data_IF_807376377779
#
_entry.id   IF_807376377779
#
_cell.length_a   1.000
_cell.length_b   1.000
_cell.length_c   1.000
_cell.angle_alpha   90.00
_cell.angle_beta   90.00
_cell.angle_gamma   90.00
#
_symmetry.space_group_name_H-M   'P 1'
#
loop_
_entity.id
_entity.type
_entity.pdbx_description
1 polymer ?
#
# COMPACT_ATOMS: atom_id res chain seq x y z
N UNK A 1 -27.69 14.60 27.69
CA UNK A 1 -26.29 14.65 28.14
C UNK A 1 -25.28 14.82 26.72
N UNK A 2 -24.57 15.86 26.34
CA UNK A 2 -24.38 15.57 25.07
C UNK A 2 -22.86 14.40 24.85
N UNK A 3 -22.91 13.81 24.11
CA UNK A 3 -22.52 12.68 23.82
C UNK A 3 -21.12 13.08 23.54
N UNK A 4 -20.31 12.41 24.26
CA UNK A 4 -18.95 12.92 24.13
C UNK A 4 -18.19 12.73 22.74
N UNK A 5 -18.74 12.40 21.81
CA UNK A 5 -18.83 12.16 20.43
C UNK A 5 -19.03 13.85 19.77
N UNK A 6 -19.66 14.72 20.23
CA UNK A 6 -19.53 15.87 20.60
C UNK A 6 -18.52 16.90 20.19
N UNK A 7 -17.41 16.64 21.28
CA UNK A 7 -16.69 17.34 21.79
C UNK A 7 -15.61 16.67 20.65
N UNK A 8 -15.28 15.55 20.12
CA UNK A 8 -13.75 14.81 19.38
C UNK A 8 -14.47 14.86 18.11
N UNK A 9 -14.16 15.42 17.05
CA UNK A 9 -14.47 15.49 15.37
C UNK A 9 -13.58 13.81 14.99
N UNK A 10 -14.44 13.52 13.96
CA UNK A 10 -14.12 12.71 13.17
C UNK A 10 -12.54 12.97 12.38
N UNK A 11 -12.05 12.44 12.06
CA UNK A 11 -10.63 12.54 11.87
C UNK A 11 -9.82 11.65 11.84
N UNK A 12 -9.90 11.71 9.40
CA UNK A 12 -9.33 10.87 9.00
C UNK A 12 -7.80 10.90 9.39
N UNK A 13 -7.13 9.93 9.15
CA UNK A 13 -5.96 9.98 9.31
C UNK A 13 -5.12 10.87 7.87
N UNK A 14 -4.27 11.96 8.70
CA UNK A 14 -3.56 12.75 7.90
C UNK A 14 -4.26 13.88 6.77
N UNK A 15 -5.75 13.88 6.98
CA UNK A 15 -6.11 14.49 5.54
C UNK A 15 -5.85 15.83 6.44
N UNK A 16 -6.24 16.44 7.21
CA UNK A 16 -6.06 17.84 7.64
C UNK A 16 -4.93 18.37 8.55
N UNK A 17 -4.26 19.70 8.32
CA UNK A 17 -2.86 19.76 9.42
C UNK A 17 -3.42 19.89 10.51
N UNK A 18 -4.52 20.00 11.11
CA UNK A 18 -4.94 19.73 12.54
C UNK A 18 -4.88 19.25 13.02
N UNK A 19 -5.24 17.70 12.47
CA UNK A 19 -4.49 16.27 13.10
C UNK A 19 -2.89 16.13 13.40
N UNK A 20 -2.29 17.10 12.53
CA UNK A 20 -0.97 17.17 13.36
C UNK A 20 -0.55 17.55 14.38
N UNK A 21 -1.14 18.69 15.17
CA UNK A 21 -1.10 19.61 16.00
C UNK A 21 -1.62 18.37 17.35
N UNK A 22 -2.67 17.59 17.08
CA UNK A 22 -3.14 16.94 17.79
C UNK A 22 -2.22 15.61 18.04
N UNK A 23 -1.42 15.63 17.27
CA UNK A 23 -0.24 14.38 17.06
C UNK A 23 0.56 14.96 18.05
N UNK A 24 1.33 16.46 17.40
CA UNK A 24 2.41 17.03 18.26
C UNK A 24 2.34 17.05 19.96
N UNK A 25 0.97 17.75 20.42
CA UNK A 25 0.80 17.73 21.41
C UNK A 25 1.13 16.18 22.51
N UNK A 26 -0.19 15.29 21.95
CA UNK A 26 0.26 13.97 22.26
C UNK A 26 1.47 13.20 22.46
N UNK A 27 2.06 13.23 21.29
CA UNK A 27 3.77 12.33 21.25
C UNK A 27 4.26 13.44 22.09
N UNK A 28 4.34 14.32 22.98
CA UNK A 28 5.17 15.13 23.77
C UNK A 28 5.78 14.04 24.78
N UNK A 29 4.95 13.32 25.65
CA UNK A 29 5.53 12.27 26.82
C UNK A 29 6.10 11.35 26.10
N UNK A 30 5.78 10.57 25.11
CA UNK A 30 6.61 9.34 24.50
C UNK A 30 8.03 9.94 23.65
N UNK A 31 7.83 11.27 23.38
CA UNK A 31 9.30 11.96 22.79
C UNK A 31 10.37 11.92 24.09
N UNK A 32 9.81 12.70 24.85
CA UNK A 32 10.44 13.32 26.39
C UNK A 32 11.17 11.82 26.65
N UNK A 33 9.92 10.84 27.18
CA UNK A 33 10.84 9.20 27.58
C UNK A 33 11.72 8.67 26.27
N UNK A 34 11.46 8.47 25.35
CA UNK A 34 12.46 7.94 24.18
C UNK A 34 13.40 8.47 24.10
N UNK A 35 13.38 9.54 24.39
CA UNK A 35 14.86 11.01 24.39
C UNK A 35 15.78 10.57 25.28
N UNK A 36 15.07 9.96 26.68
CA UNK A 36 15.83 9.06 27.76
C UNK A 36 15.96 7.65 28.03
N UNK A 37 15.84 7.25 26.64
CA UNK A 37 16.47 5.49 26.31
C UNK A 37 15.13 4.88 26.44
N UNK A 38 13.97 5.56 27.50
CA UNK A 38 12.82 4.20 27.71
C UNK A 38 11.84 4.48 26.67
N UNK A 39 11.12 3.35 26.92
CA UNK A 39 9.82 3.00 25.49
C UNK A 39 8.36 3.14 26.88
N UNK A 40 7.61 4.25 26.79
CA UNK A 40 6.15 4.59 27.41
C UNK A 40 5.39 3.45 26.49
N UNK A 41 5.23 1.83 26.68
CA UNK A 41 4.93 1.27 26.36
C UNK A 41 3.02 1.58 26.20
N UNK A 42 2.58 1.59 27.71
CA UNK A 42 1.03 2.26 28.07
C UNK A 42 0.52 2.72 27.66
N UNK A 43 1.79 3.79 27.51
CA UNK A 43 1.23 5.34 27.02
C UNK A 43 0.84 5.19 25.16
N UNK A 44 1.99 4.57 24.78
CA UNK A 44 2.02 4.23 23.47
C UNK A 44 0.85 3.80 22.76
N UNK A 45 0.14 2.90 23.93
CA UNK A 45 -1.16 1.85 23.49
C UNK A 45 -2.21 2.64 23.66
N UNK A 46 -1.88 3.60 24.61
CA UNK A 46 -3.19 4.26 25.07
C UNK A 46 -3.53 5.57 23.77
N UNK A 47 -2.22 6.20 22.88
CA UNK A 47 -2.33 6.83 21.98
C UNK A 47 -2.98 5.85 20.58
N UNK A 48 -2.48 4.53 20.62
CA UNK A 48 -3.38 3.88 19.88
C UNK A 48 -4.64 3.78 19.81
N UNK A 49 -5.23 3.77 20.56
CA UNK A 49 -6.44 3.87 21.32
C UNK A 49 -7.39 4.93 20.88
N UNK A 50 -6.92 5.79 21.12
CA UNK A 50 -7.14 7.21 20.72
C UNK A 50 -7.11 7.47 19.78
N UNK A 51 -6.19 7.60 18.76
CA UNK A 51 -6.25 7.84 17.41
C UNK A 51 -7.01 6.56 16.32
N UNK A 52 -7.33 5.58 16.87
CA UNK A 52 -8.09 4.73 16.60
C UNK A 52 -9.82 5.15 17.09
N UNK A 53 -9.63 5.63 18.04
CA UNK A 53 -10.90 6.17 18.04
C UNK A 53 -11.32 7.07 17.24
N UNK A 54 -10.84 7.93 17.37
CA UNK A 54 -10.84 9.51 16.22
C UNK A 54 -11.14 9.15 15.26
N UNK A 55 -10.33 8.36 14.48
CA UNK A 55 -10.66 7.76 13.25
C UNK A 55 -11.62 6.25 12.61
N UNK A 56 -11.94 6.15 13.81
CA UNK A 56 -13.12 4.24 13.20
C UNK A 56 -14.04 4.92 14.30
N UNK A 57 -14.30 4.71 15.37
CA UNK A 57 -15.29 5.11 16.54
C UNK A 57 -16.44 6.28 16.48
N UNK A 58 -15.30 7.48 16.04
CA UNK A 58 -16.26 9.08 16.22
C UNK A 58 -17.59 8.77 15.67
N UNK A 59 -18.00 10.15 14.77
CA UNK A 59 -19.71 9.36 14.07
C UNK A 59 -19.83 8.59 12.99
N UNK A 60 -18.50 7.71 13.21
CA UNK A 60 -18.86 6.64 12.16
C UNK A 60 -18.54 4.94 12.51
N UNK A 61 -19.51 4.91 13.93
CA UNK A 61 -19.38 4.03 15.30
C UNK A 61 -19.13 2.14 14.60
N UNK A 62 -20.25 2.24 13.36
CA UNK A 62 -20.05 0.84 12.31
C UNK A 62 -18.98 0.66 12.07
N UNK A 63 -17.84 1.01 11.59
CA UNK A 63 -16.49 1.19 10.87
C UNK A 63 -15.53 0.40 12.13
N UNK A 64 -15.72 0.96 13.13
CA UNK A 64 -15.12 0.88 14.47
C UNK A 64 -15.35 -0.54 14.90
N UNK A 65 -16.79 -0.90 14.89
CA UNK A 65 -17.41 -2.43 14.71
C UNK A 65 -16.76 -3.66 14.03
N UNK A 66 -17.11 -2.98 12.66
CA UNK A 66 -16.22 -3.78 11.50
C UNK A 66 -14.58 -4.10 11.82
N UNK A 67 -13.90 -2.66 12.28
CA UNK A 67 -12.33 -3.07 12.47
C UNK A 67 -12.36 -4.12 13.34
N UNK A 68 -12.89 -3.87 14.85
CA UNK A 68 -12.90 -4.70 15.99
C UNK A 68 -13.21 -6.05 15.23
N UNK A 69 -14.59 -6.10 14.96
CA UNK A 69 -15.12 -7.72 14.39
C UNK A 69 -13.77 -8.63 12.99
N UNK A 70 -13.36 -7.52 12.36
CA UNK A 70 -12.17 -7.91 11.54
C UNK A 70 -11.05 -8.35 12.68
N UNK A 71 -10.50 -7.81 13.18
CA UNK A 71 -9.11 -7.91 14.14
C UNK A 71 -9.62 -9.24 15.27
N UNK A 72 -10.71 -9.57 15.82
CA UNK A 72 -11.01 -10.43 16.11
C UNK A 72 -11.00 -11.92 15.61
N UNK A 73 -11.80 -11.56 14.22
CA UNK A 73 -11.81 -12.50 13.18
C UNK A 73 -10.24 -13.29 12.76
N UNK A 74 -9.73 -12.47 12.49
CA UNK A 74 -7.98 -12.56 12.10
C UNK A 74 -7.04 -13.25 13.49
N UNK A 75 -7.51 -12.64 14.45
CA UNK A 75 -6.59 -13.09 15.61
C UNK A 75 -7.28 -14.99 15.73
N UNK A 76 -8.45 -15.10 15.61
CA UNK A 76 -8.92 -16.30 16.05
C UNK A 76 -8.62 -17.39 14.95
N UNK A 77 -8.33 -17.01 13.65
CA UNK A 77 -8.17 -17.87 12.43
C UNK A 77 -6.57 -17.88 13.08
N UNK A 78 -5.76 -16.80 12.80
CA UNK A 78 -4.22 -17.06 12.89
C UNK A 78 -3.86 -18.01 14.16
N UNK A 79 -4.52 -17.37 15.24
CA UNK A 79 -4.03 -18.23 16.39
C UNK A 79 -4.58 -19.91 16.21
N UNK A 80 -5.42 -20.13 15.52
CA UNK A 80 -6.32 -21.60 15.30
C UNK A 80 -4.80 -22.15 14.39
N UNK A 81 -4.74 -21.79 13.66
CA UNK A 81 -3.39 -22.42 12.29
C UNK A 81 -2.41 -22.05 13.05
N UNK A 82 -1.80 -21.47 13.93
CA UNK A 82 -0.78 -21.24 14.24
C UNK A 82 -0.28 -22.71 15.27
N UNK A 83 -1.54 -22.77 15.99
CA UNK A 83 -1.37 -24.33 17.11
C UNK A 83 -1.74 -25.09 15.91
N UNK A 84 -2.39 -25.12 15.04
CA UNK A 84 -2.81 -26.83 14.22
C UNK A 84 -1.03 -27.04 13.48
N UNK A 85 -0.04 -25.78 12.74
CA UNK A 85 1.23 -25.45 12.38
C UNK A 85 2.04 -26.39 13.15
N UNK A 86 2.23 -26.37 14.65
CA UNK A 86 2.97 -27.11 15.80
C UNK A 86 2.81 -28.35 15.46
N UNK A 87 1.79 -28.96 15.06
CA UNK A 87 1.24 -30.13 14.78
C UNK A 87 1.81 -30.82 13.48
N UNK A 88 0.82 -29.95 12.22
CA UNK A 88 1.21 -30.71 11.14
C UNK A 88 0.93 -29.52 10.17
N UNK A 89 1.52 -29.94 8.86
CA UNK A 89 1.86 -28.90 7.57
C UNK A 89 0.96 -29.22 6.19
N UNK A 90 -0.18 -29.96 6.32
CA UNK A 90 -1.15 -29.80 4.85
C UNK A 90 -1.12 -28.52 4.34
N UNK A 91 -1.00 -28.85 2.71
CA UNK A 91 -1.25 -27.94 1.97
C UNK A 91 -3.11 -27.61 2.01
N UNK A 92 -3.72 -27.89 2.42
CA UNK A 92 -5.31 -28.02 2.60
C UNK A 92 -5.86 -26.78 3.71
N UNK A 93 -5.47 -26.91 4.79
CA UNK A 93 -5.48 -25.93 6.00
C UNK A 93 -4.97 -24.96 5.49
N UNK A 94 -3.63 -24.80 4.86
CA UNK A 94 -2.92 -23.43 4.65
C UNK A 94 -3.88 -22.52 3.67
N UNK A 95 -4.33 -23.72 2.66
CA UNK A 95 -5.02 -22.91 1.99
C UNK A 95 -6.44 -22.17 2.20
N UNK A 96 -7.09 -22.99 3.36
CA UNK A 96 -8.28 -22.70 3.81
C UNK A 96 -8.29 -21.70 4.85
N UNK A 97 -7.24 -21.61 5.70
CA UNK A 97 -6.62 -20.06 6.45
C UNK A 97 -6.68 -19.64 5.76
N UNK A 98 -5.75 -19.50 4.73
CA UNK A 98 -5.66 -17.91 3.25
C UNK A 98 -6.66 -17.31 2.63
N UNK A 99 -7.61 -18.64 2.82
CA UNK A 99 -9.50 -18.12 1.70
C UNK A 99 -9.93 -17.30 2.89
N UNK A 100 -10.30 -17.91 4.31
CA UNK A 100 -10.82 -16.96 5.16
C UNK A 100 -10.32 -15.98 5.64
N UNK A 101 -9.24 -16.09 5.22
CA UNK A 101 -8.44 -14.46 5.76
C UNK A 101 -9.14 -13.59 5.01
N UNK A 102 -9.33 -13.46 3.75
CA UNK A 102 -9.46 -13.07 2.69
C UNK A 102 -11.02 -12.43 2.29
N UNK A 103 -11.35 -13.49 3.10
CA UNK A 103 -12.91 -13.12 2.93
C UNK A 103 -13.51 -12.03 3.07
N UNK A 104 -13.36 -11.26 4.31
CA UNK A 104 -13.89 -9.83 4.31
C UNK A 104 -13.96 -9.34 3.51
N UNK A 105 -12.53 -9.08 2.68
CA UNK A 105 -12.56 -7.83 1.56
C UNK A 105 -12.78 -8.51 0.27
N UNK A 106 -12.98 -10.39 0.05
CA UNK A 106 -13.69 -10.71 -0.75
C UNK A 106 -14.97 -9.68 -1.00
N UNK A 107 -15.93 -9.81 0.00
CA UNK A 107 -16.95 -9.37 0.79
C UNK A 107 -17.10 -8.05 0.20
N UNK A 108 -15.87 -7.00 0.31
CA UNK A 108 -16.14 -5.86 0.29
C UNK A 108 -15.97 -5.62 -1.66
N UNK A 109 -15.11 -6.39 -2.35
CA UNK A 109 -14.86 -5.95 -3.67
C UNK A 109 -16.22 -6.67 -4.38
N UNK A 110 -17.15 -7.88 -3.86
CA UNK A 110 -18.04 -8.53 -4.79
C UNK A 110 -19.24 -7.63 -4.46
N UNK A 111 -19.25 -6.94 -2.87
CA UNK A 111 -20.80 -6.74 -2.47
C UNK A 111 -21.31 -5.54 -3.20
N UNK A 112 -20.81 -4.79 -4.09
CA UNK A 112 -21.24 -3.31 -4.62
C UNK A 112 -22.04 -4.10 -5.97
N UNK A 113 -21.57 -5.77 -6.18
CA UNK A 113 -22.11 -6.42 -7.34
C UNK A 113 -23.36 -7.05 -6.93
N UNK A 114 -24.00 -6.99 -5.89
CA UNK A 114 -24.91 -8.03 -5.27
C UNK A 114 -26.32 -7.24 -5.33
N UNK A 115 -26.19 -5.69 -5.26
CA UNK A 115 -27.22 -5.38 -5.30
C UNK A 115 -27.65 -4.79 -3.75
N UNK A 116 -27.12 -5.56 -2.63
CA UNK A 116 -26.95 -5.62 -1.40
C UNK A 116 -26.34 -4.53 -1.02
N UNK A 117 -26.66 -4.02 0.46
CA UNK A 117 -25.64 -2.99 1.02
C UNK A 117 -25.44 -3.63 2.55
N UNK A 118 -25.36 -5.14 2.60
CA UNK A 118 -25.09 -5.57 3.65
C UNK A 118 -23.83 -5.81 3.74
N UNK A 119 -22.88 -5.30 2.72
CA UNK A 119 -21.51 -5.47 2.04
C UNK A 119 -20.79 -4.18 3.19
N UNK A 120 -21.37 -3.43 3.61
CA UNK A 120 -20.88 -2.47 4.34
C UNK A 120 -21.04 -2.84 6.05
N UNK A 121 -21.07 -3.97 6.23
CA UNK A 121 -21.32 -4.54 7.73
C UNK A 121 -19.35 -4.28 8.01
N UNK A 122 -19.04 -4.78 6.71
CA UNK A 122 -17.84 -5.53 7.22
C UNK A 122 -16.53 -4.27 6.24
N UNK A 123 -17.53 -2.85 6.12
CA UNK A 123 -16.08 -1.96 5.56
C UNK A 123 -15.97 -0.86 6.90
N UNK A 124 -14.27 -1.03 6.89
CA UNK A 124 -13.39 0.21 7.47
C UNK A 124 -12.46 0.67 6.54
N UNK A 125 -12.13 2.18 7.05
CA UNK A 125 -10.70 2.57 6.17
C UNK A 125 -9.74 1.68 6.79
N UNK A 126 -9.04 1.30 5.20
CA UNK A 126 -7.85 0.22 5.72
C UNK A 126 -8.18 -1.06 5.47
N UNK A 127 -9.23 -2.03 5.58
CA UNK A 127 -9.97 -3.18 4.99
C UNK A 127 -8.85 -3.55 4.37
N UNK A 128 -8.21 -3.04 3.19
CA UNK A 128 -7.56 -3.84 2.26
C UNK A 128 -5.82 -3.78 2.56
N UNK A 129 -5.49 -2.93 3.46
CA UNK A 129 -4.04 -2.91 3.73
C UNK A 129 -4.07 -4.06 4.56
N UNK A 130 -5.07 -3.81 5.58
CA UNK A 130 -4.84 -5.05 7.09
C UNK A 130 -4.52 -6.51 6.58
N UNK A 131 -5.85 -6.57 5.40
CA UNK A 131 -5.45 -7.65 4.58
C UNK A 131 -4.54 -8.04 4.70
N UNK A 132 -2.93 -7.67 3.71
CA UNK A 132 -2.10 -8.01 3.25
C UNK A 132 -1.03 -8.58 4.67
N UNK A 133 -1.37 -7.66 5.58
CA UNK A 133 -1.14 -7.83 7.06
C UNK A 133 -1.03 -9.54 7.87
N UNK A 134 -2.35 -9.53 7.55
CA UNK A 134 -2.86 -10.83 8.65
C UNK A 134 -3.05 -12.16 7.54
N UNK A 135 -2.73 -12.05 5.90
CA UNK A 135 -2.33 -13.33 4.88
C UNK A 135 -1.27 -13.40 5.23
N UNK A 136 -0.20 -12.31 4.88
CA UNK A 136 1.65 -12.81 5.43
C UNK A 136 1.79 -13.41 6.41
N UNK A 137 1.22 -13.24 7.69
CA UNK A 137 1.52 -13.72 8.92
C UNK A 137 1.13 -15.59 8.84
N UNK A 138 -0.36 -15.81 7.99
CA UNK A 138 -0.32 -17.20 7.77
C UNK A 138 0.68 -17.93 7.13
N UNK A 139 1.09 -16.82 5.55
CA UNK A 139 1.76 -17.36 5.08
C UNK A 139 3.34 -17.75 5.51
N UNK A 140 3.96 -16.83 6.52
CA UNK A 140 5.32 -16.87 7.12
C UNK A 140 5.01 -18.01 8.42
N UNK A 141 3.94 -18.65 8.76
CA UNK A 141 3.73 -19.66 10.16
C UNK A 141 3.72 -21.12 8.99
N UNK A 142 3.01 -20.51 7.47
CA UNK A 142 3.07 -22.15 6.93
C UNK A 142 4.75 -22.30 6.72
N UNK A 143 5.68 -21.58 6.60
CA UNK A 143 6.62 -21.52 5.87
C UNK A 143 7.88 -21.81 7.14
N UNK A 144 6.84 -21.51 8.52
CA UNK A 144 8.01 -22.10 9.99
C UNK A 144 8.49 -20.92 9.70
N UNK A 145 8.50 -19.82 9.65
CA UNK A 145 9.20 -18.43 9.67
C UNK A 145 8.88 -18.05 11.31
N UNK A 146 7.43 -18.01 11.40
CA UNK A 146 7.35 -17.13 12.66
C UNK A 146 7.25 -18.78 14.02
N UNK A 147 7.62 -18.17 14.63
CA UNK A 147 8.27 -19.70 15.47
C UNK A 147 7.60 -19.69 17.34
N UNK A 148 7.39 -18.04 17.30
CA UNK A 148 6.77 -17.78 18.76
C UNK A 148 5.30 -16.70 18.30
N UNK A 149 4.54 -16.92 18.02
CA UNK A 149 2.96 -16.18 17.70
C UNK A 149 2.70 -15.75 19.16
N UNK A 150 2.20 -14.49 19.71
CA UNK A 150 1.73 -14.01 20.70
C UNK A 150 0.13 -12.63 20.18
N UNK A 151 -0.69 -13.23 20.40
CA UNK A 151 -1.94 -12.62 20.09
C UNK A 151 -1.88 -10.77 20.55
N UNK A 152 -1.53 -10.91 21.16
CA UNK A 152 -1.35 -8.95 21.39
C UNK A 152 0.05 -8.84 20.85
N UNK A 153 0.84 -9.15 20.45
CA UNK A 153 1.65 -8.48 19.02
C UNK A 153 1.08 -8.44 17.91
N UNK A 154 0.55 -9.23 17.90
CA UNK A 154 -0.54 -9.31 16.60
C UNK A 154 -1.13 -8.65 16.42
N UNK A 155 -1.87 -8.36 17.76
CA UNK A 155 -2.98 -7.34 17.67
C UNK A 155 -2.35 -5.69 17.63
N UNK A 156 -1.01 -5.61 18.16
CA UNK A 156 -0.89 -4.18 17.89
C UNK A 156 -0.11 -3.96 16.55
N UNK A 157 0.16 -4.91 15.71
CA UNK A 157 0.81 -5.12 14.69
C UNK A 157 0.18 -4.51 13.63
N UNK A 158 -1.43 -5.19 13.44
CA UNK A 158 -2.63 -4.47 13.13
C UNK A 158 -3.23 -3.42 13.36
N UNK A 159 -2.91 -3.44 14.26
CA UNK A 159 -3.46 -2.15 14.91
C UNK A 159 -2.64 -0.77 14.95
N UNK A 160 -1.33 -0.68 14.56
CA UNK A 160 -0.24 0.20 14.55
C UNK A 160 -0.84 1.24 13.61
N UNK A 161 -1.62 2.40 14.28
CA UNK A 161 -2.38 3.34 14.16
C UNK A 161 -1.41 4.42 12.64
N UNK A 162 -0.09 4.46 12.64
CA UNK A 162 0.37 5.30 12.14
C UNK A 162 0.05 4.76 10.17
N UNK A 163 -0.03 3.48 10.30
CA UNK A 163 -0.36 2.98 8.89
C UNK A 163 -1.55 2.04 8.66
N UNK A 164 -2.82 2.46 9.20
CA UNK A 164 -3.94 1.79 9.55
C UNK A 164 -4.56 2.00 8.04
N UNK A 165 -4.91 3.08 7.91
CA UNK A 165 -5.97 3.67 6.65
C UNK A 165 -4.87 2.78 5.39
N UNK A 166 -3.88 3.51 5.14
CA UNK A 166 -3.20 3.69 3.57
C UNK A 166 -2.27 3.29 3.81
N UNK A 167 -1.22 3.00 4.85
CA UNK A 167 0.62 3.43 4.96
C UNK A 167 1.10 1.90 4.53
N UNK A 168 2.45 2.06 4.63
CA UNK A 168 3.11 1.12 4.50
C UNK A 168 2.58 -0.12 4.96
N UNK A 169 2.94 -1.07 3.95
CA UNK A 169 2.43 -2.63 4.36
C UNK A 169 3.74 -3.23 4.44
N UNK A 170 3.89 -3.38 6.08
CA UNK A 170 5.09 -3.74 6.53
C UNK A 170 4.81 -5.28 7.30
N UNK A 171 6.20 -5.85 7.97
CA UNK A 171 5.77 -7.07 8.02
C UNK A 171 6.37 -7.49 9.21
N UNK A 172 5.04 -8.60 9.75
CA UNK A 172 5.22 -9.14 11.10
C UNK A 172 6.53 -8.97 12.12
N UNK A 173 7.61 -9.40 11.36
CA UNK A 173 8.82 -10.16 12.26
C UNK A 173 9.68 -8.69 12.71
N UNK A 174 9.44 -7.76 11.20
CA UNK A 174 10.48 -6.41 11.67
C UNK A 174 9.41 -5.88 12.24
N UNK A 175 7.98 -5.72 12.79
CA UNK A 175 7.41 -4.91 13.55
C UNK A 175 7.43 -5.33 15.03
N UNK A 176 7.62 -6.90 14.93
CA UNK A 176 7.76 -7.48 16.33
C UNK A 176 9.66 -7.17 17.34
N UNK A 177 10.57 -7.14 16.20
CA UNK A 177 11.44 -6.63 16.85
C UNK A 177 11.31 -5.20 17.22
N UNK A 178 11.04 -4.42 16.42
CA UNK A 178 11.09 -2.48 16.62
C UNK A 178 10.46 -2.14 17.89
N UNK A 179 8.86 -3.70 18.30
CA UNK A 179 8.20 -3.63 19.39
C UNK A 179 8.98 -4.02 20.81
N UNK A 180 9.80 -4.82 20.60
CA UNK A 180 10.18 -5.75 21.57
C UNK A 180 11.69 -4.93 22.05
N UNK A 181 12.46 -4.78 20.78
CA UNK A 181 13.98 -4.06 21.27
C UNK A 181 13.31 -2.45 20.32
N UNK A 182 13.03 -1.55 21.64
CA UNK A 182 13.19 -0.57 21.47
C UNK A 182 14.62 0.35 20.89
N UNK A 183 14.45 1.48 19.94
CA UNK A 183 16.16 2.16 20.02
C UNK A 183 16.41 2.22 21.07
N UNK A 184 17.86 2.43 20.89
CA UNK A 184 19.23 3.27 21.41
C UNK A 184 18.75 4.75 21.20
N UNK A 185 19.47 5.63 22.62
CA UNK A 185 19.12 6.98 22.60
C UNK A 185 19.46 7.72 21.49
N UNK A 186 20.62 7.32 20.35
CA UNK A 186 21.17 7.66 19.64
C UNK A 186 20.45 7.45 18.27
N UNK A 187 20.12 6.17 18.07
CA UNK A 187 19.22 5.54 17.34
C UNK A 187 17.35 6.45 17.33
N UNK A 188 17.40 6.64 17.98
CA UNK A 188 16.21 7.52 18.71
C UNK A 188 16.02 8.98 17.69
N UNK A 189 17.44 9.42 18.13
CA UNK A 189 17.26 11.24 17.95
C UNK A 189 17.60 10.85 16.21
N UNK A 190 17.90 10.15 15.31
CA UNK A 190 17.95 10.11 14.32
C UNK A 190 16.74 9.77 13.77
N UNK A 191 15.89 9.16 14.34
CA UNK A 191 14.66 8.70 13.95
C UNK A 191 13.79 9.51 14.18
N UNK A 192 13.61 10.85 15.45
CA UNK A 192 13.10 12.19 15.95
C UNK A 192 13.54 12.74 14.26
N UNK A 193 14.50 13.14 13.79
CA UNK A 193 15.12 14.26 12.98
C UNK A 193 14.49 13.41 11.83
N UNK A 194 14.91 12.62 11.44
CA UNK A 194 14.23 12.06 10.06
C UNK A 194 12.64 11.95 9.86
N UNK A 195 12.00 12.33 10.76
CA UNK A 195 10.34 12.59 11.64
C UNK A 195 10.16 13.11 11.25
N UNK A 196 10.61 13.98 11.53
CA UNK A 196 10.08 15.66 11.72
C UNK A 196 10.50 16.00 10.17
N UNK A 197 11.33 15.89 9.79
CA UNK A 197 11.67 15.93 8.47
C UNK A 197 11.01 15.46 7.01
N UNK A 198 10.05 14.09 7.32
CA UNK A 198 9.57 13.76 6.62
C UNK A 198 8.09 13.84 6.53
N UNK A 199 7.87 14.12 7.98
CA UNK A 199 6.36 15.34 8.09
C UNK A 199 6.05 16.41 7.43
N UNK A 200 7.49 17.09 7.77
CA UNK A 200 7.10 18.43 6.52
C UNK A 200 7.17 18.50 5.34
N UNK A 201 8.16 17.56 5.31
CA UNK A 201 8.39 17.03 3.01
C UNK A 201 6.56 16.61 2.92
N UNK A 202 5.73 15.81 3.48
CA UNK A 202 4.81 15.24 3.47
C UNK A 202 3.70 16.75 3.28
N UNK A 203 4.08 17.63 4.14
CA UNK A 203 3.23 19.20 4.02
C UNK A 203 3.11 19.49 2.93
N UNK A 204 4.51 19.75 2.01
CA UNK A 204 4.90 20.13 1.13
C UNK A 204 4.16 19.26 -0.04
N UNK A 205 4.75 17.56 -0.16
CA UNK A 205 3.98 16.88 -0.98
C UNK A 205 2.82 17.04 -1.08
N UNK A 206 1.63 16.74 -0.32
CA UNK A 206 0.59 16.77 -0.11
C UNK A 206 -0.38 18.20 0.16
N UNK A 207 -0.12 18.88 1.11
CA UNK A 207 -1.11 19.74 1.28
C UNK A 207 -0.10 21.00 0.20
N UNK A 208 0.44 21.11 -0.19
CA UNK A 208 0.70 22.88 -1.51
C UNK A 208 0.80 21.66 -3.01
N UNK A 209 1.56 20.80 -3.01
CA UNK A 209 2.25 20.07 -4.50
C UNK A 209 0.45 19.36 -4.84
N UNK A 210 0.37 18.54 -4.15
CA UNK A 210 -1.11 17.76 -4.69
C UNK A 210 -2.36 18.26 -4.06
N UNK A 211 -2.47 19.20 -3.20
CA UNK A 211 -3.85 20.52 -3.66
C UNK A 211 -3.68 20.86 -4.79
N UNK A 212 -1.99 21.15 -4.88
CA UNK A 212 -2.63 22.56 -6.69
C UNK A 212 -2.66 21.51 -7.91
N UNK A 213 -2.40 20.62 -7.85
CA UNK A 213 -2.28 19.80 -9.19
C UNK A 213 -3.74 18.92 -8.76
N UNK A 214 -4.15 18.37 -8.11
CA UNK A 214 -5.64 17.92 -7.61
C UNK A 214 -6.62 18.20 -7.56
N UNK A 215 -6.66 19.83 -6.67
CA UNK A 215 -7.91 20.52 -6.83
C UNK A 215 -7.83 21.92 -7.49
N UNK A 216 -7.24 22.22 -8.06
CA UNK A 216 -6.99 23.53 -9.26
C UNK A 216 -6.60 22.64 -10.71
N UNK A 217 -4.99 22.27 -10.73
CA UNK A 217 -4.98 21.40 -12.25
C UNK A 217 -6.23 20.63 -12.57
N UNK A 218 -6.27 19.87 -12.17
CA UNK A 218 -6.96 18.79 -12.71
C UNK A 218 -8.51 18.49 -13.54
N UNK A 219 -9.04 19.53 -12.74
CA UNK A 219 -10.34 19.82 -12.98
C UNK A 219 -10.43 20.59 -14.41
N UNK A 220 -9.18 21.60 -14.19
CA UNK A 220 -9.28 22.50 -15.54
C UNK A 220 -8.83 21.27 -16.62
N UNK A 221 -8.04 20.44 -16.47
CA UNK A 221 -7.42 19.63 -18.06
C UNK A 221 -8.43 18.74 -17.96
N UNK A 222 -8.76 18.15 -17.03
CA UNK A 222 -10.49 17.55 -16.80
C UNK A 222 -11.71 17.88 -18.21
N UNK A 223 -11.93 19.44 -17.79
CA UNK A 223 -12.88 20.46 -18.37
C UNK A 223 -12.38 19.91 -19.90
N UNK A 224 -11.40 20.40 -20.15
CA UNK A 224 -10.75 20.73 -21.53
C UNK A 224 -10.75 19.44 -22.46
N UNK A 225 -10.20 17.81 -21.31
CA UNK A 225 -9.98 16.71 -22.09
C UNK A 225 -11.53 16.00 -22.70
N UNK A 226 -12.72 16.99 -21.93
CA UNK A 226 -14.05 16.72 -22.28
C UNK A 226 -14.95 17.69 -22.95
N UNK A 227 -13.98 18.32 -23.63
CA UNK A 227 -14.41 19.28 -24.42
C UNK A 227 -14.07 18.72 -26.03
N UNK A 228 -15.12 18.96 -27.20
CA UNK A 228 -14.85 18.94 -27.92
C UNK A 228 -13.66 19.23 -29.37
N UNK A 229 -13.09 20.61 -28.95
CA UNK A 229 -11.83 20.79 -29.39
C UNK A 229 -10.81 20.29 -28.53
N UNK A 230 -10.35 19.69 -27.08
CA UNK A 230 -9.68 19.84 -26.36
C UNK A 230 -8.93 18.08 -26.18
N UNK A 231 -10.02 17.10 -26.26
CA UNK A 231 -9.77 15.97 -26.31
C UNK A 231 -8.58 14.78 -26.33
N UNK A 232 -7.78 15.44 -27.34
CA UNK A 232 -6.50 14.60 -27.37
C UNK A 232 -5.19 15.28 -26.44
N UNK A 233 -5.37 16.70 -26.66
CA UNK A 233 -4.36 17.93 -25.59
C UNK A 233 -4.95 17.72 -24.31
N UNK A 234 -5.88 17.37 -23.96
CA UNK A 234 -6.92 17.92 -22.72
C UNK A 234 -6.68 15.99 -22.00
N UNK A 235 -6.71 15.13 -23.10
CA UNK A 235 -6.30 14.21 -22.07
C UNK A 235 -4.92 13.43 -22.07
N UNK A 236 -3.84 14.39 -22.71
CA UNK A 236 -2.18 14.23 -22.62
C UNK A 236 -2.22 15.32 -21.20
N UNK A 237 -2.85 16.13 -21.02
CA UNK A 237 -2.46 17.37 -19.97
C UNK A 237 -3.12 16.52 -18.83
N UNK A 238 -4.66 15.53 -18.70
CA UNK A 238 -4.68 14.90 -17.49
C UNK A 238 -4.08 13.56 -17.02
N UNK A 239 -3.26 13.24 -17.78
CA UNK A 239 -2.02 11.58 -17.70
C UNK A 239 -1.12 12.53 -16.71
N UNK A 240 -0.42 13.19 -17.57
CA UNK A 240 0.55 13.74 -16.70
C UNK A 240 0.10 14.61 -15.09
N UNK A 241 -0.69 15.39 -15.49
CA UNK A 241 -1.59 15.86 -13.85
C UNK A 241 -2.20 15.15 -12.86
N UNK A 242 -2.25 14.27 -13.40
CA UNK A 242 -3.06 13.12 -12.63
C UNK A 242 -2.23 11.91 -11.92
N UNK A 243 -1.16 11.93 -12.84
CA UNK A 243 0.02 10.67 -12.57
C UNK A 243 0.89 11.84 -11.34
N UNK A 244 1.04 13.16 -11.30
CA UNK A 244 1.81 13.54 -10.32
C UNK A 244 0.94 14.07 -9.39
N UNK A 245 -0.19 14.04 -9.21
CA UNK A 245 -1.59 14.54 -8.16
C UNK A 245 -0.86 13.40 -7.52
N UNK A 246 -1.53 11.75 -8.12
CA UNK A 246 -1.50 10.61 -7.48
C UNK A 246 -0.07 9.94 -6.55
N UNK A 247 1.16 10.79 -7.17
CA UNK A 247 2.43 10.85 -6.88
C UNK A 247 2.56 11.67 -5.38
N UNK A 248 1.88 12.86 -5.88
CA UNK A 248 2.39 13.52 -4.53
C UNK A 248 1.63 13.57 -3.57
N UNK A 249 -0.29 12.97 -3.79
CA UNK A 249 -0.64 13.09 -2.29
C UNK A 249 -0.37 11.89 -1.91
N UNK A 250 -0.19 10.71 -2.46
CA UNK A 250 -0.37 9.32 -1.92
C UNK A 250 1.47 9.17 -1.45
N UNK A 251 2.71 9.87 -2.01
CA UNK A 251 3.81 9.83 -1.15
C UNK A 251 4.07 10.98 0.02
N UNK A 252 3.57 12.22 0.10
CA UNK A 252 2.91 12.79 1.49
C UNK A 252 2.16 12.18 2.16
N UNK A 253 1.13 11.05 2.07
CA UNK A 253 0.34 10.48 2.95
C UNK A 253 1.60 9.61 3.81
N UNK A 254 2.22 8.73 2.27
CA UNK A 254 3.36 7.68 3.18
C UNK A 254 4.31 8.45 3.96
N UNK A 255 4.95 9.59 4.04
CA UNK A 255 5.62 10.32 4.76
C UNK A 255 5.15 10.96 5.87
N UNK A 256 4.12 10.73 6.13
CA UNK A 256 3.10 11.28 6.96
C UNK A 256 3.33 9.79 8.20
N UNK A 257 3.06 8.53 7.47
CA UNK A 257 3.00 7.36 8.07
C UNK A 257 4.06 7.47 8.75
N UNK A 258 4.89 7.03 7.68
CA UNK A 258 6.41 6.79 8.33
C UNK A 258 7.42 7.60 9.06
N UNK A 259 6.75 9.17 9.07
CA UNK A 259 7.08 10.23 9.96
C UNK A 259 6.78 10.08 11.39
N UNK A 260 5.40 10.00 11.38
CA UNK A 260 4.75 9.26 12.82
C UNK A 260 5.32 8.14 13.17
N UNK A 261 5.58 7.22 12.59
CA UNK A 261 6.12 5.82 13.19
C UNK A 261 7.26 5.85 13.94
N UNK A 262 8.33 6.98 13.29
CA UNK A 262 9.90 7.18 13.65
C UNK A 262 9.71 7.59 14.98
N UNK A 263 8.68 8.68 14.76
CA UNK A 263 8.34 9.40 16.61
C UNK A 263 7.86 8.66 17.97
N UNK A 264 7.50 7.59 16.98
CA UNK A 264 7.14 6.78 17.90
C UNK A 264 8.35 5.93 18.53
N UNK A 265 9.52 5.51 17.25
CA UNK A 265 10.51 4.20 17.90
C UNK A 265 10.16 3.64 16.61
N UNK A 266 9.09 3.39 15.80
CA UNK A 266 9.34 2.25 14.55
C UNK A 266 9.99 2.61 13.54
N UNK A 267 10.43 1.63 12.89
CA UNK A 267 11.58 2.11 11.87
C UNK A 267 10.43 1.19 10.44
N UNK A 268 9.41 1.76 10.37
CA UNK A 268 8.55 1.57 9.11
C UNK A 268 9.54 1.96 7.98
N UNK A 269 9.02 0.86 6.91
CA UNK A 269 9.86 1.38 5.87
C UNK A 269 8.84 1.96 4.76
N UNK A 270 9.80 2.66 3.49
CA UNK A 270 9.61 3.82 2.64
C UNK A 270 8.87 3.42 1.68
N UNK A 271 7.67 3.77 1.04
CA UNK A 271 6.65 3.57 0.02
C UNK A 271 7.76 4.05 -1.07
N UNK A 272 8.29 5.13 -1.51
CA UNK A 272 8.88 5.83 -2.51
C UNK A 272 10.30 6.30 -2.48
N UNK A 273 10.79 6.01 -3.56
CA UNK A 273 12.09 6.15 -3.82
C UNK A 273 12.39 6.76 -5.35
N UNK A 274 12.53 8.12 -5.21
CA UNK A 274 12.40 8.64 -6.87
C UNK A 274 11.66 8.04 -8.01
N UNK A 275 10.32 7.25 -8.24
CA UNK A 275 10.31 6.67 -9.15
C UNK A 275 9.74 7.03 -10.27
N UNK A 276 10.21 8.38 -11.02
CA UNK A 276 10.45 8.54 -11.89
C UNK A 276 11.62 8.69 -12.87
N UNK A 277 12.37 8.11 -11.68
CA UNK A 277 14.05 8.06 -12.51
C UNK A 277 14.14 7.01 -12.81
N UNK A 278 13.62 6.33 -12.87
CA UNK A 278 13.31 4.93 -13.14
C UNK A 278 13.85 4.62 -15.09
N UNK A 279 15.25 4.09 -15.16
CA UNK A 279 15.41 3.74 -16.57
C UNK A 279 14.60 2.52 -16.92
N UNK A 280 13.54 1.77 -16.59
CA UNK A 280 13.45 0.74 -16.86
C UNK A 280 12.07 0.34 -15.53
N UNK A 281 11.04 -0.77 -16.06
CA UNK A 281 9.74 -1.06 -15.00
C UNK A 281 9.99 -1.68 -14.45
N UNK A 282 11.04 -2.60 -14.36
CA UNK A 282 11.38 -3.62 -12.79
C UNK A 282 12.21 -2.30 -12.09
N UNK A 283 12.71 -1.62 -12.37
CA UNK A 283 13.46 -0.88 -11.15
C UNK A 283 12.39 0.35 -10.78
N UNK A 284 11.28 1.12 -11.54
CA UNK A 284 10.09 1.98 -11.39
C UNK A 284 9.06 0.78 -10.07
N UNK A 285 8.99 -0.44 -10.30
CA UNK A 285 7.93 -1.08 -9.17
C UNK A 285 9.29 -1.57 -7.86
N UNK A 286 10.69 -1.35 -7.97
CA UNK A 286 11.31 -0.88 -6.93
C UNK A 286 11.58 0.13 -6.04
N UNK A 287 10.39 1.00 -6.72
CA UNK A 287 10.92 2.77 -6.67
C UNK A 287 9.69 3.20 -6.38
N UNK A 288 8.43 2.65 -6.33
CA UNK A 288 6.95 2.94 -6.15
C UNK A 288 6.41 1.90 -5.40
N UNK A 289 5.23 2.30 -4.42
CA UNK A 289 5.10 1.79 -3.55
C UNK A 289 5.66 0.57 -2.91
N UNK A 290 6.54 0.72 -2.46
CA UNK A 290 7.77 -0.61 -2.54
C UNK A 290 7.16 -1.59 -1.81
N UNK A 291 6.28 -0.80 -0.44
CA UNK A 291 5.64 -1.81 0.75
C UNK A 291 4.61 -2.80 -0.40
N UNK A 292 3.99 -2.62 -1.27
CA UNK A 292 2.94 -3.12 -1.83
C UNK A 292 3.68 -4.27 -3.11
N UNK A 293 4.53 -3.36 -3.41
CA UNK A 293 5.52 -4.33 -4.94
C UNK A 293 6.12 -5.46 -4.54
N UNK A 294 6.85 -5.19 -3.62
CA UNK A 294 7.51 -6.53 -2.69
C UNK A 294 6.70 -7.39 -2.25
N UNK A 295 5.71 -6.76 -1.33
CA UNK A 295 4.32 -7.67 -0.63
C UNK A 295 4.41 -8.35 -1.79
N UNK A 296 3.59 -8.34 -3.05
CA UNK A 296 3.26 -8.82 -4.15
C UNK A 296 4.33 -9.46 -4.82
N UNK A 297 5.63 -9.44 -4.43
CA UNK A 297 6.68 -9.93 -5.04
C UNK A 297 6.94 -11.17 -4.59
N UNK A 298 7.08 -11.00 -3.09
CA UNK A 298 7.41 -12.03 -2.16
C UNK A 298 6.36 -13.82 -1.76
N UNK A 299 5.25 -12.81 -1.44
CA UNK A 299 3.68 -13.59 -1.27
C UNK A 299 2.96 -13.92 -2.32
N UNK A 300 3.26 -13.31 -4.02
CA UNK A 300 2.31 -13.77 -4.91
C UNK A 300 3.68 -14.85 -5.99
N UNK A 301 4.58 -13.95 -6.63
CA UNK A 301 5.26 -14.10 -7.60
C UNK A 301 6.23 -15.35 -6.93
N UNK A 302 6.77 -14.80 -6.14
CA UNK A 302 7.74 -16.09 -5.28
C UNK A 302 7.52 -17.24 -5.04
N UNK A 303 5.99 -17.22 -4.31
CA UNK A 303 5.39 -18.69 -4.04
C UNK A 303 4.93 -19.39 -5.55
N UNK A 304 4.58 -18.11 -6.41
CA UNK A 304 3.80 -18.96 -7.27
C UNK A 304 5.19 -19.50 -8.26
N UNK A 305 6.28 -19.00 -9.00
CA UNK A 305 7.47 -19.27 -9.38
C UNK A 305 7.98 -20.60 -8.48
N UNK A 306 7.85 -20.58 -7.64
CA UNK A 306 8.51 -21.65 -6.52
C UNK A 306 7.50 -22.87 -7.04
N UNK A 307 6.37 -22.86 -7.20
CA UNK A 307 5.47 -24.00 -7.36
C UNK A 307 5.40 -24.25 -8.80
N UNK A 308 5.30 -23.60 -9.44
CA UNK A 308 5.38 -23.81 -11.14
C UNK A 308 7.01 -24.78 -11.27
N UNK A 309 8.00 -24.03 -10.80
CA UNK A 309 9.09 -24.85 -11.29
C UNK A 309 9.00 -25.86 -10.39
N UNK A 310 8.61 -26.20 -8.96
CA UNK A 310 9.02 -27.03 -8.58
C UNK A 310 8.07 -28.88 -9.43
N UNK A 311 6.91 -28.41 -9.66
CA UNK A 311 5.99 -29.30 -10.62
C UNK A 311 6.23 -29.29 -11.88
N UNK A 312 7.36 -28.65 -12.49
CA UNK A 312 8.10 -28.59 -13.76
C UNK A 312 6.64 -27.98 -14.62
N UNK A 313 5.84 -27.13 -14.09
CA UNK A 313 4.79 -27.11 -15.39
C UNK A 313 5.02 -26.59 -16.62
N UNK A 314 5.74 -25.55 -16.72
CA UNK A 314 6.50 -25.41 -17.83
C UNK A 314 7.86 -25.72 -18.09
N UNK A 315 8.05 -26.46 -19.31
CA UNK A 315 9.10 -26.57 -19.73
C UNK A 315 10.38 -25.35 -19.79
N UNK A 316 10.12 -24.00 -19.92
CA UNK A 316 10.92 -22.80 -20.38
C UNK A 316 10.30 -21.90 -19.28
N UNK A 317 11.99 -21.62 -18.99
CA UNK A 317 11.85 -20.57 -17.59
C UNK A 317 11.19 -19.28 -17.40
N UNK A 318 11.89 -18.98 -18.79
CA UNK A 318 11.03 -17.59 -19.34
C UNK A 318 9.24 -17.99 -19.47
N UNK A 319 8.49 -18.70 -20.42
CA UNK A 319 7.25 -18.87 -19.88
C UNK A 319 6.63 -18.65 -18.45
N UNK A 320 7.08 -20.01 -17.87
CA UNK A 320 6.90 -19.60 -16.11
C UNK A 320 7.36 -18.38 -15.11
N UNK A 321 8.53 -17.61 -15.65
CA UNK A 321 8.21 -16.31 -15.57
C UNK A 321 7.43 -15.08 -15.95
N UNK A 322 7.04 -15.19 -17.13
CA UNK A 322 5.75 -14.26 -18.29
C UNK A 322 4.20 -14.42 -17.12
N UNK A 323 4.08 -16.31 -16.73
CA UNK A 323 2.75 -16.54 -16.74
C UNK A 323 3.20 -15.99 -14.84
N UNK A 324 4.07 -15.76 -14.19
CA UNK A 324 3.91 -15.29 -12.52
C UNK A 324 4.15 -13.88 -12.73
N UNK A 325 4.48 -13.21 -13.69
CA UNK A 325 4.35 -11.62 -14.10
C UNK A 325 3.08 -11.34 -14.08
N UNK A 326 2.45 -12.08 -14.97
CA UNK A 326 0.71 -12.14 -15.75
C UNK A 326 -0.23 -12.47 -13.96
N UNK A 327 0.33 -13.06 -13.23
CA UNK A 327 -0.70 -13.83 -12.07
C UNK A 327 -0.24 -12.46 -10.86
N UNK A 328 0.86 -11.95 -10.92
CA UNK A 328 1.18 -10.59 -9.75
C UNK A 328 0.57 -9.38 -10.55
N UNK A 329 0.68 -9.24 -11.25
CA UNK A 329 -0.46 -7.96 -11.92
C UNK A 329 -1.91 -7.92 -11.83
N UNK A 330 -2.45 -9.02 -12.40
CA UNK A 330 -3.49 -8.73 -12.90
C UNK A 330 -4.02 -9.08 -11.16
N UNK A 331 -3.80 -10.00 -10.05
CA UNK A 331 -4.00 -9.99 -8.89
C UNK A 331 -4.08 -8.64 -8.04
N UNK A 332 -2.76 -7.95 -9.06
CA UNK A 332 -3.35 -6.33 -7.99
C UNK A 332 -4.01 -5.67 -8.71
N UNK A 333 -4.17 -5.83 -10.40
CA UNK A 333 -5.28 -4.84 -10.62
C UNK A 333 -6.87 -4.86 -9.99
N UNK A 334 -7.07 -6.64 -9.52
CA UNK A 334 -7.86 -7.29 -9.00
C UNK A 334 -8.50 -6.38 -7.25
N UNK A 335 -7.10 -6.19 -6.79
CA UNK A 335 -6.96 -5.89 -5.37
C UNK A 335 -7.02 -4.56 -5.55
N UNK A 336 -7.33 -3.54 -6.47
CA UNK A 336 -7.27 -2.26 -6.49
C UNK A 336 -8.99 -2.17 -7.04
N UNK A 337 -9.65 -3.34 -7.76
CA UNK A 337 -10.87 -3.06 -7.93
C UNK A 337 -11.29 -3.65 -9.28
N UNK A 338 -12.80 -4.15 -8.71
CA UNK A 338 -13.29 -4.79 -10.54
C UNK A 338 -13.42 -4.36 -12.02
N UNK A 339 -13.74 -3.00 -11.56
CA UNK A 339 -13.98 -2.27 -12.84
C UNK A 339 -12.60 -2.81 -13.69
N UNK A 340 -13.26 -2.50 -15.58
CA UNK A 340 -12.05 -3.08 -16.02
C UNK A 340 -10.93 -2.22 -16.23
N UNK A 341 -10.86 -0.84 -15.86
CA UNK A 341 -9.61 -0.34 -16.05
C UNK A 341 -8.26 -0.55 -14.97
N UNK A 342 -8.82 -0.81 -13.75
CA UNK A 342 -7.85 -2.03 -12.73
C UNK A 342 -7.66 -3.06 -13.25
N UNK A 343 -8.33 -3.92 -14.52
CA UNK A 343 -8.06 -5.08 -14.67
C UNK A 343 -6.99 -4.70 -16.31
N UNK A 344 -6.99 -3.82 -16.87
CA UNK A 344 -6.64 -3.35 -18.04
C UNK A 344 -5.47 -2.91 -17.11
N UNK A 345 -5.08 -2.09 -16.38
CA UNK A 345 -3.64 -1.50 -15.66
C UNK A 345 -2.80 -2.35 -15.23
N UNK A 346 -3.32 -3.45 -14.61
CA UNK A 346 -3.08 -4.86 -14.13
C UNK A 346 -2.23 -5.58 -15.20
N UNK A 347 -2.87 -5.82 -16.43
CA UNK A 347 -2.53 -6.43 -18.04
C UNK A 347 -1.40 -5.78 -18.52
N UNK A 348 -1.60 -3.85 -18.83
CA UNK A 348 -0.81 -2.74 -18.64
C UNK A 348 0.65 -3.47 -18.48
N UNK A 349 0.71 -3.59 -17.12
CA UNK A 349 1.84 -3.62 -16.41
C UNK A 349 2.54 -5.05 -16.65
N UNK A 350 1.85 -6.25 -16.37
CA UNK A 350 2.40 -7.47 -17.05
C UNK A 350 3.24 -7.58 -18.51
N UNK A 351 2.65 -6.83 -19.39
CA UNK A 351 3.22 -6.82 -20.79
C UNK A 351 4.59 -6.12 -20.53
N UNK A 352 4.17 -4.68 -20.20
CA UNK A 352 6.02 -3.78 -19.49
C UNK A 352 6.73 -4.82 -19.48
N UNK A 353 6.57 -5.63 -17.75
CA UNK A 353 7.81 -6.27 -17.16
C UNK A 353 8.12 -7.12 -18.05
N UNK A 354 7.58 -8.24 -19.28
CA UNK A 354 7.53 -9.47 -19.82
C UNK A 354 8.64 -8.63 -21.04
N UNK A 355 8.02 -7.45 -21.69
CA UNK A 355 8.58 -6.56 -22.54
C UNK A 355 10.01 -6.23 -22.27
N UNK A 356 10.15 -5.94 -20.96
CA UNK A 356 11.26 -5.54 -20.53
C UNK A 356 11.82 -6.73 -20.12
N UNK A 357 11.72 -7.41 -19.55
CA UNK A 357 12.30 -8.89 -19.00
C UNK A 357 13.00 -9.25 -20.56
N UNK A 358 12.44 -9.57 -21.33
CA UNK A 358 13.19 -9.84 -23.15
C UNK A 358 14.08 -8.66 -23.06
N UNK A 359 13.68 -7.64 -23.54
CA UNK A 359 14.46 -6.27 -23.62
C UNK A 359 15.90 -6.97 -22.59
N UNK A 360 16.15 -6.92 -21.29
CA UNK A 360 17.14 -6.94 -20.83
C UNK A 360 18.03 -8.39 -21.05
N UNK A 361 17.08 -9.92 -21.40
CA UNK A 361 17.82 -10.57 -21.91
C UNK A 361 18.53 -10.24 -22.85
N UNK A 362 17.98 -9.80 -24.40
CA UNK A 362 18.55 -9.14 -25.71
C UNK A 362 19.78 -8.47 -25.11
N UNK A 363 19.75 -6.91 -24.76
CA UNK A 363 20.76 -6.57 -23.81
C UNK A 363 21.97 -7.66 -23.51
N UNK A 364 21.63 -8.25 -22.99
CA UNK A 364 22.36 -8.39 -21.94
C UNK A 364 23.68 -9.15 -22.80
N UNK A 365 22.33 -10.24 -23.90
CA UNK A 365 23.11 -10.90 -25.32
C UNK A 365 24.19 -10.31 -26.26
N UNK A 366 24.14 -9.19 -26.40
CA UNK A 366 24.52 -8.37 -27.20
C UNK A 366 25.37 -6.95 -26.66
N UNK A 367 25.59 -7.07 -25.51
CA UNK A 367 26.41 -6.09 -24.95
C UNK A 367 27.16 -5.28 -25.30
N UNK A 368 28.01 -5.57 -26.63
CA UNK A 368 29.37 -5.22 -27.04
C UNK A 368 28.75 -4.25 -28.00
N UNK A 369 27.79 -4.36 -28.40
CA UNK A 369 26.61 -3.90 -29.77
C UNK A 369 25.77 -2.48 -29.26
N UNK A 370 25.72 -2.42 -28.03
CA UNK A 370 24.61 -1.20 -28.00
C UNK A 370 25.49 -0.49 -27.05
N UNK A 371 25.31 0.72 -27.38
CA UNK A 371 26.16 1.75 -26.39
C UNK A 371 25.22 2.20 -24.74
N UNK A 372 25.97 2.00 -24.26
CA UNK A 372 25.39 2.38 -22.72
C UNK A 372 26.07 3.79 -22.22
N UNK A 373 25.27 5.18 -22.90
CA UNK A 373 25.71 6.17 -22.19
C UNK A 373 24.57 7.23 -21.57
N UNK A 374 25.03 8.08 -21.43
CA UNK A 374 23.82 9.13 -20.52
C UNK A 374 22.60 9.40 -21.58
N UNK A 375 23.22 9.58 -22.78
CA UNK A 375 21.56 9.79 -23.47
C UNK A 375 20.50 8.20 -23.85
N UNK A 376 21.68 7.46 -23.60
CA UNK A 376 20.46 6.25 -23.88
C UNK A 376 19.65 5.58 -22.55
N UNK A 377 20.70 6.59 -21.12
CA UNK A 377 19.93 6.45 -19.99
C UNK A 377 18.54 7.10 -19.82
N UNK A 378 18.68 8.55 -20.19
CA UNK A 378 17.84 9.59 -20.59
C UNK A 378 16.75 9.15 -21.35
N UNK A 379 17.13 8.67 -22.53
CA UNK A 379 15.87 8.05 -23.20
C UNK A 379 14.87 6.67 -22.48
N UNK A 380 15.47 5.74 -21.62
CA UNK A 380 15.27 4.98 -20.64
C UNK A 380 14.38 5.27 -19.99
N UNK A 381 14.80 6.64 -19.48
CA UNK A 381 14.11 7.13 -18.38
C UNK A 381 12.74 7.91 -19.17
N UNK A 382 12.94 8.47 -20.12
CA UNK A 382 11.56 9.19 -20.83
C UNK A 382 11.06 7.86 -21.25
N UNK A 383 11.02 6.90 -22.00
CA UNK A 383 10.35 5.90 -22.51
C UNK A 383 9.85 5.14 -21.15
N UNK A 384 10.17 5.20 -19.89
CA UNK A 384 9.67 4.77 -18.75
C UNK A 384 8.71 5.24 -18.34
N UNK A 385 8.80 6.90 -18.31
CA UNK A 385 8.36 7.60 -17.29
C UNK A 385 6.91 7.53 -18.21
N UNK A 386 6.55 7.83 -19.81
CA UNK A 386 6.01 7.93 -20.51
C UNK A 386 4.92 6.50 -20.19
N UNK A 387 5.26 5.21 -20.36
CA UNK A 387 4.75 4.32 -20.37
C UNK A 387 4.13 4.24 -18.64
N UNK A 388 4.76 4.75 -17.89
CA UNK A 388 4.46 4.87 -16.76
C UNK A 388 3.25 5.96 -16.52
N UNK A 389 3.25 7.06 -16.77
CA UNK A 389 2.29 7.89 -16.45
C UNK A 389 0.61 7.68 -17.27
N UNK A 390 1.15 6.67 -18.94
CA UNK A 390 -0.39 6.11 -19.86
C UNK A 390 -0.14 4.69 -18.67
N UNK A 391 -0.04 4.50 -18.08
CA UNK A 391 -0.62 3.29 -17.24
C UNK A 391 -1.57 4.40 -16.11
N UNK A 392 -1.27 5.13 -15.22
CA UNK A 392 -1.78 6.27 -14.46
C UNK A 392 -3.21 6.72 -15.10
N UNK A 393 -3.21 7.08 -16.38
CA UNK A 393 -4.49 7.79 -17.21
C UNK A 393 -4.94 6.14 -17.37
N UNK A 394 -5.16 4.81 -17.66
CA UNK A 394 -5.78 4.20 -17.18
C UNK A 394 -6.33 3.73 -15.71
N UNK A 395 -5.17 3.51 -15.10
CA UNK A 395 -5.96 3.63 -13.81
C UNK A 395 -7.03 4.66 -13.22
N UNK A 396 -6.75 6.12 -13.42
CA UNK A 396 -7.80 6.77 -13.17
C UNK A 396 -8.88 6.63 -13.19
N UNK A 397 -9.20 5.94 -14.18
CA UNK A 397 -11.19 5.52 -14.85
C UNK A 397 -11.08 6.92 -15.95
N UNK A 398 -10.57 7.62 -16.46
CA UNK A 398 -10.50 8.70 -16.83
C UNK A 398 -11.20 8.57 -17.97
N UNK A 399 -10.65 7.17 -18.92
CA UNK A 399 -10.75 6.98 -20.00
C UNK A 399 -12.38 6.67 -20.39
N UNK A 400 -12.66 6.00 -19.18
CA UNK A 400 -13.88 5.25 -18.88
C UNK A 400 -15.33 6.24 -19.41
N UNK A 401 -14.46 7.54 -18.10
CA UNK A 401 -15.47 8.53 -18.38
C UNK A 401 -15.48 9.39 -19.64
N UNK A 402 -14.36 9.71 -20.46
CA UNK A 402 -14.34 9.84 -21.73
C UNK A 402 -15.32 8.90 -22.75
N UNK A 403 -14.70 7.93 -22.98
CA UNK A 403 -15.52 6.98 -23.93
C UNK A 403 -17.02 7.12 -23.42
N UNK A 404 -17.57 7.18 -22.61
CA UNK A 404 -19.19 6.87 -22.33
C UNK A 404 -19.66 8.46 -22.84
N UNK A 405 -18.94 9.91 -22.86
CA UNK A 405 -19.09 10.93 -23.23
C UNK A 405 -18.87 11.03 -25.05
N UNK A 406 -18.05 10.20 -25.31
CA UNK A 406 -17.58 10.47 -26.87
C UNK A 406 -18.83 9.30 -27.56
N UNK A 407 -19.09 8.33 -26.99
CA UNK A 407 -20.35 7.48 -27.62
C UNK A 407 -21.81 7.44 -27.39
N UNK A 408 -21.99 8.35 -26.03
CA UNK A 408 -23.30 8.57 -25.45
C UNK A 408 -23.57 7.56 -24.77
N UNK A 409 -23.34 6.70 -23.74
CA UNK A 409 -23.21 5.38 -23.22
C UNK A 409 -23.40 6.25 -21.60
#
# INVERSE_FOLDING_TARGET
MASITQFVPFLTPYEKPFYFIILAILFIPSIISSLRGKRLYWYQNLLTVFFLWISFAGPNIKQGIALIAYVVWQCLLTGIYFRYRQKANKSSWFYLSVFLSIIPMIIMKLGPFTGSKSYLLFYFLGYSYLTFKSVQVIMEIRDGMIKDYKMSHYIQFLLFFPTISSGPIDRYKRFVKDLKEPPSKDKYIELLGKGIHYIFLGFLYKFLIGYALGSHLLPIVQSFALSRSGVLVGTIGYMYVYSMYLFFDFAGYSLFAVGTSYLLGYETPINFNKPFLSPNIKEFWNRWHMSLSFWFRDYVYMRLMFTLMKKKVFKSRIVASNVGYFALFLIMGVWHGLTWYYIVYGLYHAILICINDAWLRYKKKHKDQLPSNRWTHGLSVFITFNAVCFSFLIFSGFLDTLAKQIFNI
#
